data_IF_809444713003
#
_entry.id   IF_809444713003
#
_cell.length_a   1.000
_cell.length_b   1.000
_cell.length_c   1.000
_cell.angle_alpha   90.00
_cell.angle_beta   90.00
_cell.angle_gamma   90.00
#
_symmetry.space_group_name_H-M   'P 1'
#
loop_
_entity.id
_entity.type
_entity.pdbx_description
1 polymer ?
#
# COMPACT_ATOMS: atom_id res chain seq x y z
N UNK A 1 11.62 9.23 15.84
CA UNK A 1 11.90 9.82 14.21
C UNK A 1 12.49 10.90 14.05
N UNK A 2 12.97 11.89 14.23
CA UNK A 2 12.36 13.50 13.86
C UNK A 2 12.15 14.22 12.72
N UNK A 3 12.40 13.60 11.67
CA UNK A 3 12.67 13.88 10.33
C UNK A 3 10.89 13.56 9.71
N UNK A 4 10.34 13.03 10.33
CA UNK A 4 9.11 12.84 10.62
C UNK A 4 7.62 13.45 11.19
N UNK A 5 8.47 14.43 12.44
CA UNK A 5 7.89 15.27 13.24
C UNK A 5 7.54 16.74 12.79
N UNK A 6 8.79 16.77 11.94
CA UNK A 6 9.24 18.34 11.62
C UNK A 6 10.30 18.50 10.56
N UNK A 7 9.84 20.16 9.80
CA UNK A 7 10.32 20.13 8.06
C UNK A 7 11.47 21.12 8.73
N UNK A 8 12.31 21.30 10.19
CA UNK A 8 13.60 22.05 10.37
C UNK A 8 14.61 21.17 10.09
N UNK A 9 14.92 20.60 9.13
CA UNK A 9 15.64 19.45 8.95
C UNK A 9 15.49 19.00 7.15
N UNK A 10 14.90 19.64 6.57
CA UNK A 10 14.61 18.82 4.97
C UNK A 10 15.22 19.37 4.66
N UNK A 11 16.15 18.77 3.37
CA UNK A 11 16.97 19.25 2.40
C UNK A 11 16.18 20.43 1.35
N UNK A 12 16.72 21.46 0.63
CA UNK A 12 15.72 21.93 -0.10
C UNK A 12 15.10 21.38 -1.56
N UNK A 13 16.14 20.29 -1.96
CA UNK A 13 16.14 20.04 -2.77
C UNK A 13 15.54 18.16 -2.59
N UNK A 14 15.13 17.58 -3.74
CA UNK A 14 14.98 15.94 -3.43
C UNK A 14 14.77 15.21 -4.81
N UNK A 15 15.92 14.27 -5.05
CA UNK A 15 16.25 13.81 -6.21
C UNK A 15 14.12 12.42 -6.21
N UNK A 16 13.79 12.17 -7.19
CA UNK A 16 12.60 11.78 -7.85
C UNK A 16 13.24 10.04 -8.00
N UNK A 17 12.40 9.26 -7.84
CA UNK A 17 13.00 7.59 -7.92
C UNK A 17 11.65 6.93 -8.02
N UNK A 18 11.88 5.96 -8.71
CA UNK A 18 10.91 5.05 -9.54
C UNK A 18 10.11 5.69 -9.82
N UNK A 19 8.39 5.95 -9.51
CA UNK A 19 7.18 6.11 -10.08
C UNK A 19 7.09 7.90 -10.34
N UNK A 20 8.38 8.67 -9.42
CA UNK A 20 8.89 10.14 -9.32
C UNK A 20 10.04 10.79 -10.07
N UNK A 21 10.65 9.54 -10.73
CA UNK A 21 11.77 9.87 -11.65
C UNK A 21 11.39 10.19 -12.59
N UNK A 22 12.54 10.82 -13.55
CA UNK A 22 12.32 11.55 -14.98
C UNK A 22 13.06 10.43 -15.59
N UNK A 23 13.77 9.51 -15.12
CA UNK A 23 14.28 8.57 -16.17
C UNK A 23 13.01 7.77 -16.66
N UNK A 24 13.19 7.79 -18.25
CA UNK A 24 11.77 6.77 -18.86
C UNK A 24 12.65 5.47 -18.63
N UNK A 25 13.85 4.86 -18.23
CA UNK A 25 14.37 3.96 -17.84
C UNK A 25 13.70 3.10 -16.31
N UNK A 26 13.46 4.14 -15.93
CA UNK A 26 13.08 3.90 -14.31
C UNK A 26 11.63 4.39 -14.15
N UNK A 27 11.00 4.79 -15.06
CA UNK A 27 9.66 5.28 -14.99
C UNK A 27 8.97 5.36 -16.31
N UNK A 28 8.88 4.13 -17.29
CA UNK A 28 8.67 4.06 -18.21
C UNK A 28 7.46 4.35 -19.00
N UNK A 29 6.42 5.03 -18.18
CA UNK A 29 4.95 5.71 -18.69
C UNK A 29 4.71 7.14 -17.88
N UNK A 30 5.32 7.20 -16.98
CA UNK A 30 5.15 8.74 -16.04
C UNK A 30 5.96 9.37 -15.93
N UNK A 31 7.24 9.36 -15.99
CA UNK A 31 8.39 10.14 -16.57
C UNK A 31 8.58 11.36 -16.51
N UNK A 32 7.89 11.81 -17.78
CA UNK A 32 7.23 13.60 -17.95
C UNK A 32 5.82 13.96 -17.35
N UNK A 33 5.48 13.36 -16.13
CA UNK A 33 3.83 13.72 -15.63
C UNK A 33 4.75 14.51 -14.28
N UNK A 34 3.98 15.42 -14.15
CA UNK A 34 4.24 16.84 -12.96
C UNK A 34 4.38 16.24 -11.98
N UNK A 35 5.34 15.88 -11.13
CA UNK A 35 5.84 15.09 -9.89
C UNK A 35 6.02 16.11 -9.02
N UNK A 36 5.21 16.02 -7.23
CA UNK A 36 5.20 16.36 -6.31
C UNK A 36 5.57 15.25 -5.06
N UNK A 37 6.29 15.81 -4.35
CA UNK A 37 6.65 14.71 -3.03
C UNK A 37 6.46 15.36 -1.99
N UNK A 38 5.25 14.98 -1.48
CA UNK A 38 4.51 15.55 0.31
C UNK A 38 5.48 14.75 1.11
N UNK A 39 6.48 15.18 2.27
CA UNK A 39 6.68 14.21 2.96
C UNK A 39 6.42 14.28 4.15
N UNK A 40 5.63 13.17 5.14
CA UNK A 40 4.99 13.00 5.63
C UNK A 40 5.60 13.40 7.63
N UNK A 41 5.21 14.51 8.30
CA UNK A 41 5.28 14.94 9.07
C UNK A 41 4.40 14.97 10.66
N UNK A 42 3.26 14.34 9.62
CA UNK A 42 2.06 15.18 10.75
C UNK A 42 1.43 14.00 11.62
N UNK A 43 2.62 12.01 11.37
CA UNK A 43 2.33 10.96 12.48
C UNK A 43 0.88 10.24 12.25
N UNK A 44 0.10 11.10 12.05
CA UNK A 44 -1.38 10.31 11.56
C UNK A 44 -1.95 9.75 10.65
N UNK A 45 -1.09 8.78 9.88
CA UNK A 45 -1.72 8.12 8.73
C UNK A 45 -2.20 8.90 7.53
N UNK A 46 -1.99 10.58 7.21
CA UNK A 46 -2.57 11.42 6.96
C UNK A 46 -4.01 11.68 7.00
N UNK A 47 -4.84 11.17 8.10
CA UNK A 47 -5.94 11.37 8.96
C UNK A 47 -6.95 13.10 9.47
N UNK A 48 -5.78 13.31 10.33
CA UNK A 48 -5.82 14.31 11.19
C UNK A 48 -6.25 15.14 10.57
N UNK A 49 -7.26 16.14 11.18
CA UNK A 49 -7.45 17.61 10.79
C UNK A 49 -7.99 18.35 11.81
N UNK A 50 -7.08 18.36 13.10
CA UNK A 50 -7.38 19.03 13.78
C UNK A 50 -6.08 20.31 14.37
N UNK A 51 -6.51 21.06 14.44
CA UNK A 51 -5.83 22.54 14.55
C UNK A 51 -5.43 23.34 15.81
N UNK A 52 -6.22 22.46 17.22
CA UNK A 52 -6.17 22.50 18.35
C UNK A 52 -4.76 22.63 19.04
N UNK A 53 -4.26 23.70 19.69
CA UNK A 53 -2.97 24.07 20.13
C UNK A 53 -3.39 24.18 21.64
N UNK A 54 -4.10 24.15 22.33
CA UNK A 54 -5.08 24.00 23.40
C UNK A 54 -4.00 23.21 25.07
N UNK A 55 -4.08 22.19 24.59
CA UNK A 55 -3.82 20.68 25.14
C UNK A 55 -2.61 19.76 24.71
N UNK A 56 -2.39 20.02 23.33
CA UNK A 56 -1.45 18.96 22.58
C UNK A 56 -0.43 19.10 22.74
N UNK A 57 1.14 18.55 22.97
CA UNK A 57 2.24 19.27 22.38
C UNK A 57 2.62 18.59 20.77
N UNK A 58 1.86 17.88 20.31
CA UNK A 58 1.75 17.65 19.03
C UNK A 58 0.61 17.91 17.72
N UNK A 59 0.65 18.27 16.76
CA UNK A 59 -0.36 18.88 15.61
C UNK A 59 -0.79 17.81 14.73
N UNK A 60 -2.04 17.42 14.88
CA UNK A 60 -1.98 16.54 13.53
C UNK A 60 -3.16 16.87 12.41
N UNK A 61 -2.42 17.31 11.14
CA UNK A 61 -2.78 17.92 9.88
C UNK A 61 -2.68 17.43 8.72
N UNK A 62 -2.49 15.81 8.89
CA UNK A 62 -2.10 15.02 7.37
C UNK A 62 -3.03 15.20 6.55
N UNK A 63 -4.71 15.49 6.65
CA UNK A 63 -5.50 15.50 6.11
C UNK A 63 -5.47 17.17 5.58
N UNK A 64 -5.57 17.89 6.26
CA UNK A 64 -5.18 19.39 5.99
C UNK A 64 -4.04 19.37 5.45
N UNK A 65 -2.61 18.74 5.41
CA UNK A 65 -1.42 19.12 4.63
C UNK A 65 -2.15 19.05 3.29
N UNK A 66 -2.51 17.50 3.00
CA UNK A 66 -3.07 17.15 1.75
C UNK A 66 -3.68 18.00 0.69
N UNK A 67 -4.66 18.97 1.88
CA UNK A 67 -5.95 19.76 1.28
C UNK A 67 -4.90 20.91 0.52
N UNK A 68 -4.04 21.40 1.60
CA UNK A 68 -3.13 22.99 1.19
C UNK A 68 -2.78 22.76 0.22
N UNK A 69 -1.87 21.59 -0.13
CA UNK A 69 -0.92 21.05 -1.34
C UNK A 69 -1.70 20.67 -2.18
N UNK A 70 -2.83 20.34 -2.63
CA UNK A 70 -3.49 20.80 -3.79
C UNK A 70 -4.05 22.02 -3.89
N UNK A 71 -4.82 23.13 -2.97
CA UNK A 71 -5.22 24.12 -3.29
C UNK A 71 -3.68 25.18 -3.59
N UNK A 72 -2.66 25.41 -3.32
CA UNK A 72 -1.23 25.65 -3.81
C UNK A 72 -0.93 25.03 -5.14
N UNK A 73 -1.46 23.96 -5.28
CA UNK A 73 -0.84 23.14 -6.85
C UNK A 73 -1.48 23.97 -8.16
N UNK A 74 -3.37 24.31 -7.22
CA UNK A 74 -3.94 25.08 -8.59
C UNK A 74 -2.87 25.99 -9.00
N UNK A 75 -2.85 27.30 -8.15
CA UNK A 75 -1.63 27.90 -8.72
C UNK A 75 -0.82 27.62 -9.27
N UNK A 76 -0.36 26.36 -9.35
CA UNK A 76 0.89 26.44 -9.86
C UNK A 76 0.78 25.32 -11.23
N UNK A 77 -0.97 24.99 -11.55
CA UNK A 77 -0.78 25.05 -13.52
C UNK A 77 -1.77 23.35 -12.86
N UNK A 78 -2.07 22.62 -11.52
CA UNK A 78 -2.76 21.65 -11.86
C UNK A 78 -4.19 21.79 -12.04
N UNK A 79 -5.00 23.48 -11.85
CA UNK A 79 -6.04 23.52 -12.83
C UNK A 79 -5.96 23.11 -14.10
N UNK A 80 -5.29 22.68 -14.92
CA UNK A 80 -4.77 22.37 -16.10
C UNK A 80 -4.92 21.00 -16.59
N UNK A 81 -4.48 19.99 -15.35
CA UNK A 81 -4.17 19.05 -15.13
C UNK A 81 -5.68 17.91 -15.98
N UNK A 82 -5.12 17.06 -16.59
CA UNK A 82 -6.36 15.93 -16.97
C UNK A 82 -6.68 14.89 -16.09
N UNK A 83 -5.68 14.43 -15.07
CA UNK A 83 -5.26 13.41 -14.29
C UNK A 83 -4.48 14.22 -13.02
N UNK A 84 -5.19 13.47 -12.00
CA UNK A 84 -4.19 13.64 -10.47
C UNK A 84 -4.33 12.31 -9.92
N UNK A 85 -3.07 12.25 -10.12
CA UNK A 85 -2.75 10.74 -8.92
C UNK A 85 -2.62 10.79 -7.86
N UNK A 86 -3.18 10.60 -6.67
CA UNK A 86 -2.63 10.87 -5.53
C UNK A 86 -1.91 9.53 -5.38
N UNK A 87 -0.58 9.04 -4.72
CA UNK A 87 0.02 8.24 -4.74
C UNK A 87 0.73 8.30 -3.33
N UNK A 88 1.02 7.14 -2.95
CA UNK A 88 1.76 7.23 -1.42
C UNK A 88 1.99 5.75 -1.11
N UNK A 89 3.10 5.80 -0.31
CA UNK A 89 3.55 4.08 0.22
C UNK A 89 3.59 4.03 1.56
N UNK A 90 3.29 2.43 2.08
CA UNK A 90 3.11 2.62 3.48
C UNK A 90 1.71 3.29 4.10
N UNK A 91 1.76 3.79 5.37
CA UNK A 91 1.11 4.34 5.73
C UNK A 91 0.52 5.54 4.98
N UNK A 92 1.23 6.09 4.09
CA UNK A 92 0.70 7.18 3.05
C UNK A 92 0.05 6.32 2.12
N UNK A 93 -0.01 5.14 1.94
CA UNK A 93 -1.20 4.39 0.89
C UNK A 93 -2.39 4.39 1.72
N UNK A 94 -2.20 4.02 2.93
CA UNK A 94 -3.85 4.35 3.96
C UNK A 94 -3.86 4.95 3.37
N UNK A 95 -2.65 6.22 3.63
CA UNK A 95 -3.26 8.14 3.39
C UNK A 95 -4.13 8.09 1.94
N UNK A 96 -3.95 7.87 0.97
CA UNK A 96 -4.41 7.83 -0.48
C UNK A 96 -6.19 6.95 -0.28
N UNK A 97 -6.32 5.97 0.53
CA UNK A 97 -7.83 5.36 0.28
C UNK A 97 -8.59 6.37 1.55
N UNK A 98 -7.53 7.00 2.67
CA UNK A 98 -8.31 8.53 3.43
C UNK A 98 -8.56 9.52 2.66
N UNK A 99 -7.72 9.28 1.75
CA UNK A 99 -8.31 10.96 0.93
C UNK A 99 -8.31 11.15 0.22
N UNK A 100 -8.56 10.10 -1.11
CA UNK A 100 -8.74 10.38 -2.77
C UNK A 100 -9.90 10.52 -3.05
N UNK A 101 -11.06 10.64 -2.06
CA UNK A 101 -12.16 11.14 -2.43
C UNK A 101 -12.38 12.43 -2.06
N UNK A 102 -11.73 13.10 -1.03
CA UNK A 102 -12.09 14.09 -0.16
C UNK A 102 -10.84 15.16 -1.47
N UNK A 103 -9.92 14.55 -2.00
CA UNK A 103 -9.33 15.74 -3.05
C UNK A 103 -10.58 15.90 -3.75
N UNK A 104 -11.17 14.76 -4.19
CA UNK A 104 -12.01 14.92 -5.81
C UNK A 104 -13.32 15.62 -5.36
N UNK A 105 -13.89 15.35 -4.18
CA UNK A 105 -14.33 16.86 -3.86
C UNK A 105 -14.20 18.06 -3.27
N UNK A 106 -13.07 18.25 -2.96
CA UNK A 106 -12.44 19.79 -2.99
C UNK A 106 -12.23 20.43 -4.44
N UNK A 107 -11.42 19.06 -5.44
CA UNK A 107 -11.22 20.42 -6.28
C UNK A 107 -12.69 20.75 -7.01
N UNK A 108 -14.10 19.87 -7.44
CA UNK A 108 -15.10 19.41 -7.37
C UNK A 108 -15.69 20.97 -6.79
N UNK A 109 -15.38 21.39 -5.53
CA UNK A 109 -16.15 22.54 -5.20
C UNK A 109 -15.08 23.78 -5.12
N UNK A 110 -14.12 23.77 -5.56
CA UNK A 110 -13.41 25.00 -6.01
C UNK A 110 -13.53 25.05 -7.39
N UNK A 111 -14.29 23.97 -8.42
CA UNK A 111 -14.41 24.42 -9.72
C UNK A 111 -13.52 23.85 -10.86
N UNK A 112 -13.24 23.12 -10.38
CA UNK A 112 -12.10 21.97 -11.29
C UNK A 112 -12.39 20.56 -11.43
N UNK A 113 -13.55 20.46 -12.06
CA UNK A 113 -14.54 19.48 -12.29
C UNK A 113 -14.09 18.54 -13.34
N UNK A 114 -13.06 19.12 -14.15
CA UNK A 114 -12.25 18.21 -15.38
C UNK A 114 -11.12 17.46 -14.69
N UNK A 115 -10.86 17.79 -13.84
CA UNK A 115 -9.08 16.90 -13.20
C UNK A 115 -9.74 15.82 -12.53
N UNK A 116 -9.61 14.56 -13.36
CA UNK A 116 -9.72 13.44 -13.32
C UNK A 116 -8.82 12.77 -11.58
N UNK A 117 -9.59 12.71 -10.28
CA UNK A 117 -8.31 11.92 -9.17
C UNK A 117 -8.86 10.82 -9.14
N UNK A 118 -7.45 9.66 -8.84
CA UNK A 118 -7.36 8.66 -8.56
C UNK A 118 -6.61 8.33 -7.51
N UNK A 119 -6.51 7.03 -7.25
CA UNK A 119 -5.65 6.81 -6.25
C UNK A 119 -4.46 5.41 -6.57
N UNK A 120 -3.45 5.85 -6.66
CA UNK A 120 -2.48 4.49 -6.54
C UNK A 120 -2.31 4.67 -4.90
N UNK A 121 -2.57 3.29 -3.79
CA UNK A 121 -2.44 3.10 -2.29
C UNK A 121 -1.53 2.16 -2.22
N UNK A 122 -0.21 2.19 -2.23
CA UNK A 122 1.42 1.01 -2.14
C UNK A 122 1.64 0.69 -0.36
N UNK A 123 1.07 -0.46 -0.13
CA UNK A 123 1.86 -1.17 0.97
C UNK A 123 1.14 -0.51 2.35
N UNK A 124 0.01 -0.23 2.00
CA UNK A 124 -0.91 0.46 2.70
C UNK A 124 -2.30 -0.30 3.13
N UNK A 125 -2.57 -1.86 2.63
CA UNK A 125 -3.79 -2.54 2.72
C UNK A 125 -3.24 -3.95 3.82
N UNK A 126 -3.62 -2.69 5.27
CA UNK A 126 -3.62 -3.93 6.35
C UNK A 126 -4.74 -4.40 6.78
N UNK A 127 -4.52 -5.69 7.18
CA UNK A 127 -5.71 -6.38 7.89
C UNK A 127 -5.40 -6.67 9.41
N UNK A 128 -7.44 -6.07 9.82
CA UNK A 128 -7.27 -6.14 11.32
C UNK A 128 -7.36 -7.50 12.29
N UNK A 129 -6.20 -8.02 11.47
CA UNK A 129 -6.04 -10.01 12.03
C UNK A 129 -5.50 -9.95 13.71
N UNK A 130 -6.02 -11.05 14.69
CA UNK A 130 -5.65 -10.93 15.46
C UNK A 130 -3.62 -11.73 15.52
N UNK A 131 -2.88 -10.47 16.40
CA UNK A 131 -1.65 -11.05 16.33
C UNK A 131 -1.09 -12.51 16.44
N UNK A 132 0.31 -13.06 15.85
CA UNK A 132 0.74 -14.37 15.72
C UNK A 132 0.82 -14.53 17.47
N UNK A 133 1.21 -13.55 18.10
CA UNK A 133 1.30 -13.40 20.01
C UNK A 133 0.94 -12.24 20.11
N UNK A 134 0.32 -12.40 21.56
CA UNK A 134 -0.92 -11.38 21.91
C UNK A 134 0.74 -10.54 23.03
N UNK A 135 0.26 -9.40 22.58
CA UNK A 135 0.87 -8.12 23.42
C UNK A 135 0.24 -7.23 24.12
N UNK A 136 0.81 -6.56 25.16
CA UNK A 136 0.18 -5.29 25.91
C UNK A 136 0.59 -4.49 24.48
N UNK A 137 -0.52 -3.24 24.30
CA UNK A 137 -0.06 -2.42 23.25
C UNK A 137 0.64 -1.10 24.28
N UNK A 138 2.08 -1.29 24.32
CA UNK A 138 2.58 -0.38 25.18
C UNK A 138 3.52 0.50 24.11
N UNK A 139 4.38 0.06 22.75
CA UNK A 139 4.68 0.33 21.75
C UNK A 139 4.16 0.72 20.55
N UNK A 140 4.52 1.63 19.55
CA UNK A 140 3.78 1.20 18.40
C UNK A 140 4.26 0.07 17.32
N UNK A 141 5.32 -0.41 18.17
CA UNK A 141 5.29 -1.65 16.62
C UNK A 141 5.19 -3.10 17.02
N UNK A 142 4.56 -2.62 18.49
CA UNK A 142 4.13 -4.31 18.82
C UNK A 142 2.59 -4.48 19.33
N UNK A 143 2.05 -3.67 18.91
CA UNK A 143 0.75 -2.92 19.19
C UNK A 143 -0.26 -3.22 18.24
N UNK A 144 -1.20 -4.16 18.52
CA UNK A 144 -2.67 -4.50 18.01
C UNK A 144 -3.14 -3.62 16.74
N UNK A 145 -2.89 -3.80 15.26
CA UNK A 145 -3.38 -3.06 14.46
C UNK A 145 -4.84 -2.04 14.50
N UNK A 146 -5.55 -2.81 15.24
CA UNK A 146 -7.07 -2.36 15.48
C UNK A 146 -6.64 -1.35 16.73
N UNK A 147 -6.16 -2.23 18.00
CA UNK A 147 -6.15 -1.27 19.30
C UNK A 147 -5.28 0.22 18.63
N UNK A 148 -4.38 0.15 17.95
CA UNK A 148 -3.62 0.96 17.39
C UNK A 148 -3.97 2.14 17.06
N UNK A 149 -5.11 1.91 15.83
CA UNK A 149 -5.87 2.87 15.06
C UNK A 149 -6.94 3.22 15.96
N UNK A 150 -7.80 2.64 16.83
CA UNK A 150 -8.54 3.03 17.98
C UNK A 150 -8.22 4.26 19.17
N UNK A 151 -6.84 3.87 19.45
CA UNK A 151 -6.45 5.10 19.79
C UNK A 151 -5.54 6.08 18.99
N UNK A 152 -5.12 5.91 17.94
CA UNK A 152 -5.07 6.74 17.08
C UNK A 152 -5.66 7.76 16.42
N UNK A 153 -7.46 7.57 16.05
CA UNK A 153 -8.34 8.49 15.70
C UNK A 153 -8.17 9.26 16.70
N UNK A 154 -8.45 9.01 18.05
CA UNK A 154 -9.25 9.67 19.04
C UNK A 154 -7.99 10.89 19.56
N UNK A 155 -6.72 10.20 19.08
CA UNK A 155 -5.59 10.83 20.16
C UNK A 155 -5.29 12.29 18.65
N UNK A 156 -5.54 12.06 17.04
CA UNK A 156 -5.14 12.90 16.35
C UNK A 156 -6.29 13.18 15.56
N UNK A 157 -7.63 12.66 16.08
CA UNK A 157 -8.94 13.86 15.75
C UNK A 157 -8.79 13.48 13.84
N UNK A 158 -8.81 12.45 13.93
CA UNK A 158 -9.24 11.60 12.24
C UNK A 158 -10.36 12.11 11.60
N UNK A 159 -9.87 12.03 10.41
CA UNK A 159 -11.18 12.06 9.38
C UNK A 159 -11.60 11.08 8.47
N UNK A 160 -11.81 10.46 8.38
CA UNK A 160 -12.39 9.79 7.27
C UNK A 160 -12.98 9.71 6.33
N UNK A 161 -13.32 8.78 5.08
CA UNK A 161 -14.01 9.21 3.92
C UNK A 161 -15.61 9.13 4.48
N UNK A 162 -16.40 10.06 4.20
CA UNK A 162 -18.09 9.87 4.44
C UNK A 162 -18.80 8.78 4.49
N UNK A 163 -18.76 7.63 3.24
CA UNK A 163 -19.68 7.32 3.54
C UNK A 163 -18.85 5.53 3.96
N UNK A 164 -17.70 5.82 4.10
CA UNK A 164 -16.77 4.73 5.08
C UNK A 164 -17.73 4.80 6.71
N UNK A 165 -16.94 6.32 7.25
CA UNK A 165 -17.59 6.76 8.69
C UNK A 165 -18.93 6.73 8.68
N UNK A 166 -20.01 6.49 7.66
CA UNK A 166 -21.67 6.00 7.65
C UNK A 166 -21.82 4.75 8.27
N UNK A 167 -20.85 4.45 7.63
CA UNK A 167 -20.97 2.54 7.59
C UNK A 167 -20.47 2.11 8.82
N UNK A 168 -19.90 2.77 9.54
CA UNK A 168 -19.01 2.23 10.67
C UNK A 168 -19.15 3.61 11.54
N UNK A 169 -20.12 3.64 11.85
CA UNK A 169 -20.41 5.05 12.65
C UNK A 169 -19.96 4.68 13.99
N UNK A 170 -19.50 5.10 14.56
CA UNK A 170 -18.83 5.48 16.32
C UNK A 170 -17.64 4.23 16.34
N UNK A 171 -16.83 3.80 14.93
CA UNK A 171 -16.30 2.27 14.90
C UNK A 171 -15.63 2.85 13.95
N UNK A 172 -14.78 4.23 13.25
CA UNK A 172 -14.49 4.81 11.83
C UNK A 172 -12.87 4.15 12.23
N UNK A 173 -12.42 3.80 13.17
CA UNK A 173 -11.51 3.07 12.74
C UNK A 173 -11.45 1.20 11.97
N UNK A 174 -11.99 1.44 11.67
CA UNK A 174 -12.85 0.22 10.70
C UNK A 174 -12.19 0.58 8.58
N UNK A 175 -12.09 1.97 8.88
CA UNK A 175 -11.82 3.22 7.80
C UNK A 175 -10.72 2.68 7.40
N UNK A 176 -9.54 2.41 8.53
CA UNK A 176 -8.10 2.45 7.94
C UNK A 176 -8.04 1.40 7.22
N UNK A 177 -8.55 0.22 7.20
CA UNK A 177 -8.31 -1.08 6.97
C UNK A 177 -8.85 -1.18 5.39
N UNK A 178 -7.60 -1.08 4.38
CA UNK A 178 -7.94 -1.63 2.97
C UNK A 178 -9.32 -1.98 2.59
N UNK A 179 -9.43 -3.46 2.76
CA UNK A 179 -10.89 -3.89 2.30
C UNK A 179 -12.00 -3.68 3.06
N UNK A 180 -12.27 -2.33 3.92
CA UNK A 180 -12.98 -2.50 4.78
C UNK A 180 -13.61 -0.85 3.81
N UNK A 181 -12.64 -0.02 3.71
CA UNK A 181 -12.72 1.35 3.07
C UNK A 181 -13.02 1.28 1.46
N UNK A 182 -12.37 0.31 1.15
CA UNK A 182 -12.45 0.64 -0.28
C UNK A 182 -13.59 0.55 -1.26
N UNK A 183 -14.34 -0.71 -0.84
CA UNK A 183 -15.74 -0.72 -1.39
C UNK A 183 -16.62 0.58 -1.19
N UNK A 184 -16.39 1.21 -0.70
CA UNK A 184 -17.00 3.00 -0.09
C UNK A 184 -16.38 4.05 -1.10
N UNK A 185 -15.26 3.69 -1.87
CA UNK A 185 -14.50 5.01 -2.92
C UNK A 185 -15.31 5.33 -3.94
N UNK A 186 -15.41 6.76 -4.25
CA UNK A 186 -15.84 7.31 -5.19
C UNK A 186 -15.39 7.29 -6.65
N UNK A 187 -13.74 7.59 -6.00
CA UNK A 187 -12.73 7.17 -7.15
C UNK A 187 -11.86 6.03 -7.30
N UNK A 188 -11.32 5.93 -8.68
CA UNK A 188 -10.56 4.62 -9.15
C UNK A 188 -9.51 4.28 -8.56
N UNK A 189 -9.19 3.86 -7.72
CA UNK A 189 -7.98 3.25 -7.06
C UNK A 189 -7.42 2.21 -7.20
N UNK A 190 -6.21 2.50 -7.39
CA UNK A 190 -5.22 0.86 -7.78
C UNK A 190 -4.49 0.96 -6.25
N UNK A 191 -3.78 -0.47 -6.23
CA UNK A 191 -3.58 -1.06 -5.13
C UNK A 191 -1.82 -1.80 -5.35
N UNK A 192 -1.11 -1.37 -4.25
CA UNK A 192 0.12 -2.53 -4.53
C UNK A 192 0.32 -2.77 -3.16
N UNK A 193 0.46 -3.93 -3.00
CA UNK A 193 0.40 -4.98 -1.61
C UNK A 193 1.29 -6.01 -1.78
N UNK A 194 2.45 -6.06 -1.11
CA UNK A 194 2.98 -7.83 -0.39
C UNK A 194 1.90 -8.45 0.41
N UNK A 195 1.81 -9.80 -0.21
CA UNK A 195 1.14 -10.81 0.47
C UNK A 195 1.78 -11.23 1.74
N UNK A 196 3.29 -10.89 1.92
CA UNK A 196 3.75 -11.17 3.45
C UNK A 196 4.42 -9.38 3.75
N UNK A 197 3.73 -8.32 3.88
CA UNK A 197 4.46 -7.05 4.24
C UNK A 197 5.23 -7.32 5.63
N UNK A 198 6.44 -6.76 5.66
CA UNK A 198 6.76 -6.31 6.90
C UNK A 198 6.24 -5.64 7.96
N UNK A 199 5.59 -4.58 7.58
CA UNK A 199 4.85 -3.63 8.15
C UNK A 199 3.51 -4.84 8.76
N UNK A 200 3.26 -5.19 8.37
CA UNK A 200 1.74 -6.05 8.74
C UNK A 200 2.72 -7.42 9.37
N UNK A 201 3.76 -7.95 9.29
CA UNK A 201 4.01 -8.92 9.91
C UNK A 201 4.73 -8.73 10.79
N UNK A 202 5.65 -7.17 11.23
CA UNK A 202 5.82 -6.48 12.50
C UNK A 202 4.70 -6.01 13.77
N UNK A 203 3.45 -5.65 13.05
CA UNK A 203 2.24 -5.46 14.17
C UNK A 203 1.38 -7.16 14.20
N UNK A 204 1.74 -7.95 13.75
CA UNK A 204 1.34 -9.00 14.46
C UNK A 204 2.30 -9.79 15.17
N UNK A 205 3.58 -9.28 15.71
CA UNK A 205 4.42 -9.82 16.27
C UNK A 205 5.48 -11.25 15.42
N UNK A 206 5.60 -11.20 14.76
CA UNK A 206 6.67 -11.87 13.68
C UNK A 206 7.93 -11.20 13.39
N UNK A 207 8.48 -11.32 14.29
CA UNK A 207 10.17 -10.73 14.04
C UNK A 207 11.17 -11.56 13.62
N UNK A 208 11.80 -11.69 12.22
CA UNK A 208 12.68 -12.10 11.48
C UNK A 208 14.12 -12.18 12.29
N UNK A 209 14.15 -12.50 13.46
CA UNK A 209 15.45 -12.36 14.19
C UNK A 209 16.33 -13.32 13.98
N UNK A 210 16.85 -13.71 12.93
CA UNK A 210 17.44 -15.03 12.30
C UNK A 210 17.19 -16.76 13.03
N UNK A 211 16.28 -16.69 14.17
CA UNK A 211 16.17 -18.00 14.37
C UNK A 211 15.00 -18.25 13.79
N UNK A 212 15.28 -19.99 13.74
CA UNK A 212 14.14 -20.40 13.02
C UNK A 212 12.89 -20.86 13.80
N UNK A 213 11.90 -19.66 13.10
CA UNK A 213 10.47 -19.65 13.17
C UNK A 213 9.35 -20.93 13.11
N UNK A 214 8.66 -20.89 14.54
CA UNK A 214 8.29 -22.07 14.93
C UNK A 214 6.58 -22.34 14.24
N UNK A 215 6.82 -23.87 14.27
CA UNK A 215 5.69 -24.55 13.12
C UNK A 215 4.13 -23.42 13.20
N UNK A 216 3.71 -23.21 14.53
CA UNK A 216 2.55 -22.53 14.77
C UNK A 216 2.71 -20.97 13.66
N UNK A 217 3.78 -20.14 13.94
CA UNK A 217 4.20 -18.99 12.98
C UNK A 217 4.20 -19.18 12.58
N UNK A 218 5.34 -20.06 11.50
CA UNK A 218 5.05 -20.37 9.79
C UNK A 218 3.29 -20.83 9.11
N UNK A 219 2.66 -21.45 9.66
CA UNK A 219 1.23 -21.59 9.51
C UNK A 219 0.60 -20.22 9.29
N UNK A 220 1.02 -19.38 10.83
CA UNK A 220 0.06 -18.54 10.74
C UNK A 220 0.45 -17.65 9.80
N UNK A 221 1.71 -17.04 9.05
CA UNK A 221 2.35 -16.79 7.87
C UNK A 221 2.01 -17.11 6.60
N UNK A 222 1.59 -18.16 6.40
CA UNK A 222 1.01 -18.94 5.67
C UNK A 222 -1.09 -18.35 5.13
N UNK A 223 -1.22 -18.77 6.57
CA UNK A 223 -2.82 -18.32 6.96
C UNK A 223 -2.86 -16.08 6.21
N UNK A 224 -2.28 -15.81 6.66
CA UNK A 224 -1.87 -14.15 6.75
C UNK A 224 -1.71 -14.02 5.11
N UNK A 225 -1.48 -14.77 4.25
CA UNK A 225 -1.44 -14.35 3.42
C UNK A 225 -2.41 -14.86 2.14
N UNK A 226 -3.18 -15.85 2.63
CA UNK A 226 -4.60 -16.99 2.05
C UNK A 226 -5.14 -15.25 2.38
N UNK A 227 -5.78 -15.03 3.87
CA UNK A 227 -6.70 -14.07 3.95
C UNK A 227 -6.98 -12.58 3.51
N UNK A 228 -5.18 -12.23 2.85
CA UNK A 228 -4.90 -10.83 2.30
C UNK A 228 -5.65 -11.33 0.85
N UNK A 229 -4.93 -12.49 0.13
CA UNK A 229 -5.32 -12.74 -1.13
C UNK A 229 -6.78 -12.84 -1.26
N UNK A 230 -7.56 -13.44 -0.23
CA UNK A 230 -9.40 -13.25 -0.02
C UNK A 230 -10.15 -12.04 -0.12
N UNK A 231 -9.15 -10.63 0.99
CA UNK A 231 -9.80 -9.60 0.84
C UNK A 231 -9.06 -8.52 -0.70
N UNK A 232 -8.25 -9.37 -1.27
CA UNK A 232 -7.78 -8.63 -2.84
C UNK A 232 -8.81 -9.02 -4.03
N UNK A 233 -9.92 -10.22 -3.79
CA UNK A 233 -10.31 -10.52 -4.72
C UNK A 233 -11.24 -9.81 -5.44
N UNK A 234 -11.10 -8.87 -5.40
CA UNK A 234 -12.37 -7.95 -6.02
C UNK A 234 -11.57 -6.39 -6.52
N UNK A 235 -10.08 -5.98 -6.96
CA UNK A 235 -9.50 -4.78 -6.45
C UNK A 235 -8.40 -5.13 -7.64
N UNK A 236 -7.61 -4.37 -8.11
CA UNK A 236 -6.32 -4.08 -8.93
C UNK A 236 -4.87 -3.85 -8.32
N UNK A 237 -3.85 -5.08 -8.53
CA UNK A 237 -2.97 -4.79 -7.68
C UNK A 237 -1.72 -4.75 -8.45
N UNK A 238 -0.45 -4.72 -7.91
CA UNK A 238 0.91 -5.06 -8.42
C UNK A 238 1.86 -5.53 -7.20
N UNK A 239 3.27 -5.60 -7.06
CA UNK A 239 4.49 -5.30 -6.63
C UNK A 239 5.31 -6.21 -7.58
N UNK A 240 6.93 -5.19 -7.10
CA UNK A 240 7.73 -5.25 -8.48
C UNK A 240 8.63 -5.84 -9.06
N UNK A 241 7.75 -6.78 -9.78
CA UNK A 241 7.73 -8.47 -9.84
C UNK A 241 6.83 -8.74 -10.90
N UNK A 242 7.50 -9.28 -11.59
CA UNK A 242 6.40 -9.90 -13.05
C UNK A 242 5.34 -10.85 -12.12
N UNK A 243 4.58 -10.44 -11.44
CA UNK A 243 3.03 -11.50 -11.44
C UNK A 243 2.72 -11.68 -12.69
N UNK A 244 2.36 -13.05 -13.36
CA UNK A 244 2.32 -13.80 -13.80
C UNK A 244 2.88 -12.97 -15.64
N UNK A 245 4.34 -12.51 -15.55
CA UNK A 245 4.95 -12.21 -16.82
C UNK A 245 4.46 -10.72 -17.12
N UNK A 246 3.93 -9.87 -15.60
CA UNK A 246 3.80 -8.50 -15.93
C UNK A 246 3.81 -7.68 -14.67
N UNK A 247 4.60 -6.90 -15.09
CA UNK A 247 5.53 -5.70 -13.74
C UNK A 247 4.84 -4.08 -13.75
N UNK A 248 4.86 -3.52 -12.73
CA UNK A 248 4.21 -2.63 -12.49
C UNK A 248 4.02 -1.69 -13.76
N UNK A 249 5.01 -1.04 -14.78
CA UNK A 249 4.47 -0.37 -15.44
C UNK A 249 3.95 -0.29 -16.39
N UNK A 250 3.58 -1.54 -16.81
CA UNK A 250 2.62 -2.44 -18.18
C UNK A 250 1.46 -2.22 -16.93
N UNK A 251 1.41 -2.57 -15.79
CA UNK A 251 0.25 -3.00 -15.20
C UNK A 251 -0.50 -1.31 -15.04
N UNK A 252 0.14 -0.48 -14.58
CA UNK A 252 -0.20 0.83 -14.43
C UNK A 252 -0.82 1.24 -15.98
N UNK A 253 -0.03 0.91 -16.52
CA UNK A 253 -0.33 1.69 -17.97
C UNK A 253 -1.34 1.20 -18.54
N UNK A 254 -1.84 -0.81 -18.34
CA UNK A 254 -3.19 -1.25 -18.80
C UNK A 254 -4.40 -0.41 -17.70
N UNK A 255 -3.80 -0.15 -16.55
CA UNK A 255 -5.56 0.46 -15.88
C UNK A 255 -5.47 2.02 -16.29
N UNK A 256 -4.87 2.58 -16.84
CA UNK A 256 -4.70 3.93 -17.18
C UNK A 256 -5.68 4.21 -18.92
N UNK A 257 -4.90 2.63 -19.54
CA UNK A 257 -5.84 2.64 -20.70
C UNK A 257 -7.42 1.67 -20.84
N UNK A 258 -7.50 1.44 -19.48
CA UNK A 258 -8.99 0.70 -19.27
C UNK A 258 -10.09 2.05 -19.00
N UNK A 259 -9.67 2.73 -17.62
CA UNK A 259 -9.98 4.44 -17.22
C UNK A 259 -10.75 5.26 -18.14
N UNK A 260 -9.43 5.23 -19.54
CA UNK A 260 -9.18 6.40 -20.88
C UNK A 260 -10.69 5.88 -22.10
N UNK A 261 -10.52 4.41 -22.16
CA UNK A 261 -11.58 3.59 -22.55
C UNK A 261 -12.75 3.40 -22.18
N UNK A 262 -13.01 3.05 -20.50
CA UNK A 262 -14.36 3.59 -20.23
C UNK A 262 -14.90 4.84 -20.51
N UNK A 263 -14.33 6.26 -20.25
CA UNK A 263 -14.71 7.41 -21.10
C UNK A 263 -15.18 7.13 -22.10
N UNK A 264 -14.80 6.67 -23.03
CA UNK A 264 -15.16 6.87 -24.51
C UNK A 264 -16.32 6.20 -24.52
N UNK A 265 -16.36 5.37 -24.04
CA UNK A 265 -17.86 4.41 -24.12
C UNK A 265 -19.05 4.63 -23.78
N UNK A 266 -19.04 6.11 -23.04
CA UNK A 266 -20.63 6.08 -22.41
C UNK A 266 -21.63 6.28 -23.30
N UNK A 267 -21.87 5.99 -24.59
CA UNK A 267 -23.24 5.75 -25.22
C UNK A 267 -23.92 5.11 -24.97
N UNK A 268 -23.49 3.97 -24.68
CA UNK A 268 -24.10 2.49 -24.31
C UNK A 268 -24.24 2.14 -22.97
N UNK A 269 -25.22 1.85 -22.05
CA UNK A 269 -25.04 1.33 -20.93
C UNK A 269 -24.42 -0.30 -20.57
N UNK A 270 -23.85 -0.24 -19.13
CA UNK A 270 -24.00 -2.19 -18.89
C UNK A 270 -22.69 -2.79 -19.84
N UNK A 271 -21.54 -2.18 -20.10
CA UNK A 271 -20.55 -2.89 -20.60
C UNK A 271 -19.54 -3.15 -19.40
N UNK A 272 -19.38 -3.84 -19.17
CA UNK A 272 -18.33 -4.42 -17.54
C UNK A 272 -16.74 -3.58 -18.66
N UNK A 273 -15.99 -3.76 -17.30
CA UNK A 273 -14.51 -3.24 -17.61
C UNK A 273 -13.78 -4.14 -18.24
N UNK A 274 -14.19 -4.57 -19.44
CA UNK A 274 -12.74 -5.87 -20.23
C UNK A 274 -11.79 -5.43 -20.40
N UNK A 275 -10.96 -5.79 -19.46
CA UNK A 275 -9.49 -5.86 -20.08
C UNK A 275 -8.78 -5.66 -21.44
N UNK A 276 -8.39 -5.02 -22.15
CA UNK A 276 -7.72 -5.02 -23.05
C UNK A 276 -6.47 -5.49 -23.28
N UNK A 277 -6.89 -6.55 -24.60
CA UNK A 277 -6.18 -7.49 -25.19
C UNK A 277 -4.74 -7.28 -24.68
N UNK A 278 -4.10 -8.36 -24.17
CA UNK A 278 -2.32 -8.45 -23.82
C UNK A 278 -2.40 -6.96 -22.36
N UNK A 279 -3.45 -6.81 -21.69
CA UNK A 279 -3.52 -5.79 -20.77
C UNK A 279 -4.35 -6.50 -19.74
N UNK A 280 -3.67 -7.43 -18.68
CA UNK A 280 -4.14 -7.66 -17.50
C UNK A 280 -4.52 -6.64 -16.57
N UNK A 281 -5.91 -6.87 -15.73
CA UNK A 281 -6.37 -5.32 -14.84
C UNK A 281 -5.98 -5.88 -13.17
N UNK A 282 -5.79 -7.71 -12.98
CA UNK A 282 -5.63 -8.22 -12.12
C UNK A 282 -4.65 -9.04 -11.70
N UNK A 283 -3.69 -9.13 -10.67
CA UNK A 283 -2.54 -9.15 -10.87
C UNK A 283 -2.26 -9.77 -9.28
N UNK A 284 -2.39 -11.27 -8.90
CA UNK A 284 -2.34 -11.73 -7.50
C UNK A 284 -1.48 -12.92 -8.03
N UNK A 285 -0.53 -13.17 -6.89
CA UNK A 285 0.23 -14.17 -7.23
C UNK A 285 -0.65 -15.44 -6.33
N UNK A 286 0.09 -16.58 -6.63
CA UNK A 286 -0.88 -18.19 -6.59
C UNK A 286 -0.01 -18.51 -5.41
N UNK A 287 1.10 -18.57 -4.89
CA UNK A 287 1.95 -18.80 -4.03
C UNK A 287 1.84 -19.52 -2.66
N UNK A 288 2.13 -19.52 -2.05
CA UNK A 288 1.63 -20.15 -0.31
C UNK A 288 2.96 -19.68 0.67
N UNK A 289 4.17 -19.44 0.16
CA UNK A 289 5.13 -18.61 0.93
C UNK A 289 5.93 -17.62 0.45
N UNK A 290 6.83 -16.85 1.19
CA UNK A 290 7.23 -15.31 0.88
C UNK A 290 8.70 -15.78 -0.04
N UNK A 291 8.82 -14.90 -1.14
CA UNK A 291 9.84 -15.36 -1.19
C UNK A 291 9.94 -16.36 -2.85
N UNK A 292 9.07 -16.80 -3.06
CA UNK A 292 8.48 -18.14 -3.89
C UNK A 292 8.77 -17.04 -5.03
N UNK A 293 8.45 -16.09 -5.51
CA UNK A 293 8.21 -15.66 -6.32
C UNK A 293 9.62 -15.35 -7.18
N UNK A 294 10.70 -15.65 -8.42
CA UNK A 294 11.96 -15.26 -9.09
C UNK A 294 12.17 -13.80 -8.62
N UNK A 295 10.90 -12.95 -9.15
CA UNK A 295 11.23 -11.49 -9.25
C UNK A 295 11.02 -11.01 -8.08
N UNK A 296 10.76 -11.34 -7.24
CA UNK A 296 11.17 -10.50 -5.63
C UNK A 296 12.21 -10.16 -5.49
N UNK A 297 12.63 -8.90 -4.99
CA UNK A 297 13.74 -7.96 -4.65
C UNK A 297 14.43 -8.66 -3.89
N UNK A 298 16.16 -8.40 -3.73
CA UNK A 298 16.90 -8.64 -3.34
C UNK A 298 16.59 -8.43 -1.85
N UNK A 299 16.82 -10.07 -1.02
CA UNK A 299 16.18 -10.30 0.53
C UNK A 299 17.72 -9.34 1.26
N UNK A 300 17.57 -8.51 2.21
CA UNK A 300 18.47 -7.89 2.93
C UNK A 300 18.07 -8.08 4.38
N UNK A 301 19.19 -8.56 5.22
CA UNK A 301 18.94 -8.35 6.86
C UNK A 301 18.91 -7.24 7.17
N UNK A 302 18.00 -6.99 8.13
CA UNK A 302 17.56 -5.88 8.93
C UNK A 302 18.36 -5.16 9.81
N UNK A 303 19.19 -5.92 10.20
CA UNK A 303 20.58 -5.35 11.06
C UNK A 303 22.12 -5.17 10.37
N UNK A 304 22.53 -5.63 9.31
CA UNK A 304 23.74 -5.22 8.74
C UNK A 304 23.39 -4.95 7.61
N UNK A 305 22.23 -5.03 6.41
CA UNK A 305 21.81 -4.64 5.36
C UNK A 305 22.50 -5.11 4.32
N UNK A 306 23.03 -6.76 4.43
CA UNK A 306 23.77 -7.72 3.74
C UNK A 306 22.62 -8.18 3.28
N UNK A 307 23.12 -8.63 1.73
CA UNK A 307 22.02 -9.39 1.29
C UNK A 307 22.12 -10.89 1.26
N UNK A 308 20.75 -11.52 1.74
CA UNK A 308 20.67 -12.66 1.96
C UNK A 308 20.32 -13.93 0.52
N UNK A 309 20.05 -14.88 0.68
CA UNK A 309 19.50 -15.98 -0.39
C UNK A 309 18.27 -16.35 0.08
N UNK A 310 17.84 -17.05 -1.28
CA UNK A 310 15.82 -17.21 -0.44
C UNK A 310 15.85 -18.16 0.35
N UNK A 311 17.08 -19.27 0.13
CA UNK A 311 16.95 -20.35 1.13
C UNK A 311 17.17 -20.09 2.45
N UNK A 312 18.59 -19.15 2.72
CA UNK A 312 18.62 -18.79 3.93
C UNK A 312 17.79 -18.31 4.69
N UNK A 313 17.10 -17.09 3.94
CA UNK A 313 15.49 -16.74 4.56
C UNK A 313 14.36 -17.36 4.89
N UNK A 314 14.04 -18.33 4.07
CA UNK A 314 13.00 -19.25 4.14
C UNK A 314 13.40 -19.97 5.60
N UNK A 315 14.79 -20.46 5.64
CA UNK A 315 15.41 -21.59 6.79
C UNK A 315 15.09 -20.32 7.89
N UNK A 316 15.01 -19.25 7.95
CA UNK A 316 15.08 -18.32 9.10
C UNK A 316 13.73 -17.97 9.71
N UNK A 317 12.81 -18.58 8.56
CA UNK A 317 11.31 -18.89 8.43
C UNK A 317 10.67 -19.86 8.47
N UNK A 318 11.66 -20.85 9.32
CA UNK A 318 11.46 -22.29 9.60
C UNK A 318 11.15 -22.95 8.63
N UNK A 319 11.61 -22.41 7.32
CA UNK A 319 10.88 -23.41 6.11
C UNK A 319 11.93 -24.49 5.80
N UNK A 320 11.06 -26.17 6.15
CA UNK A 320 11.63 -27.17 6.14
C UNK A 320 11.53 -27.51 4.88
N UNK A 321 12.16 -27.90 4.01
CA UNK A 321 12.15 -28.18 2.41
C UNK A 321 11.84 -29.48 2.40
N UNK A 322 11.97 -30.55 3.16
CA UNK A 322 11.57 -32.20 3.24
C UNK A 322 9.71 -31.79 3.12
N UNK A 323 9.20 -31.35 4.35
CA UNK A 323 7.84 -30.97 4.31
C UNK A 323 7.52 -30.31 3.82
N UNK A 324 7.88 -29.43 3.23
CA UNK A 324 7.46 -28.16 1.90
C UNK A 324 7.18 -28.54 0.73
N UNK A 325 8.20 -30.00 0.69
CA UNK A 325 7.87 -30.55 -1.35
C UNK A 325 7.16 -31.83 -1.22
N UNK A 326 6.41 -32.28 0.85
CA UNK A 326 5.79 -33.14 0.76
C UNK A 326 4.41 -32.60 0.74
N UNK A 327 4.70 -31.42 1.04
CA UNK A 327 3.23 -30.73 1.07
C UNK A 327 2.92 -29.96 -0.12
N UNK A 328 3.65 -30.18 -0.92
CA UNK A 328 3.48 -29.34 -2.46
C UNK A 328 2.98 -30.58 -3.52
N UNK A 329 3.58 -31.74 -3.14
CA UNK A 329 3.71 -32.97 -3.66
C UNK A 329 4.61 -33.03 -4.93
N UNK A 330 5.74 -32.34 -4.20
CA UNK A 330 6.96 -32.12 -4.90
C UNK A 330 7.97 -32.93 -4.74
N UNK A 331 9.10 -33.14 -5.91
CA UNK A 331 10.47 -33.38 -5.05
C UNK A 331 10.98 -32.77 -4.20
N UNK A 332 12.10 -32.76 -3.48
CA UNK A 332 12.87 -32.07 -2.55
C UNK A 332 13.91 -31.34 -3.04
N UNK A 333 14.37 -31.89 -3.72
CA UNK A 333 15.64 -31.64 -4.59
C UNK A 333 15.35 -30.62 -5.61
N UNK A 334 14.19 -31.18 -6.38
CA UNK A 334 13.64 -29.90 -7.34
C UNK A 334 12.93 -28.86 -6.72
N UNK A 335 12.35 -28.73 -5.54
CA UNK A 335 12.41 -27.77 -5.26
C UNK A 335 13.35 -26.48 -4.05
N UNK A 336 14.58 -27.35 -4.32
CA UNK A 336 16.09 -26.66 -3.81
C UNK A 336 16.28 -26.33 -4.88
N UNK A 337 16.40 -26.90 -6.07
CA UNK A 337 16.37 -25.86 -7.74
C UNK A 337 16.06 -24.77 -7.67
N UNK A 338 14.37 -25.12 -7.56
CA UNK A 338 13.58 -23.51 -7.79
C UNK A 338 14.16 -22.72 -6.83
N UNK A 339 14.12 -22.99 -5.37
CA UNK A 339 15.10 -21.53 -4.17
C UNK A 339 16.16 -21.03 -4.79
N UNK A 340 16.80 -21.81 -5.43
CA UNK A 340 18.61 -21.75 -5.56
C UNK A 340 18.60 -20.77 -6.70
N UNK A 341 17.89 -21.03 -8.18
CA UNK A 341 18.16 -20.42 -9.29
C UNK A 341 16.87 -19.61 -9.42
N UNK A 342 15.50 -19.27 -9.01
CA UNK A 342 14.61 -18.79 -8.83
C UNK A 342 14.07 -18.88 -10.65
N UNK A 343 13.88 -20.41 -10.82
CA UNK A 343 13.21 -20.83 -11.27
C UNK A 343 12.16 -22.00 -11.59
#
# INVERSE_FOLDING_TARGET
>A
MRRLMSSRTWPLTRTGTGILSQLPEENPHWWNANRVFVPYCSSDAWSGATMTTEQNAYVFMGSLIIQEVVKELLTKGLENAKVLLLAGSSAGGTGVLLNVDRVAELLKDLGHTSVQVRGLADSGWFLDNKQSRNTDCIDTVSCDPTEAIRRGIRYWGSVVPEQCGRLYEGEEWNCFFGYKVHPTLKRPVFVVQWLFDEAQMMVDNIHLSGQPVQEGQWRYIQNLATELRNTLKNVSYWTDIQVKGTSLPRALQCWDRSLQNGLRNHGNSSIARTAPKGCPLHLIDSCPWPHCNPTCPAIRDQLTGQEMSVIQFLTHLGFDVQRMAQQQGMDPNKLLGMLSNGT
#
